data_IF_131034125718
#
_entry.id   IF_131034125718
#
_cell.length_a   1.000
_cell.length_b   1.000
_cell.length_c   1.000
_cell.angle_alpha   90.00
_cell.angle_beta   90.00
_cell.angle_gamma   90.00
#
_symmetry.space_group_name_H-M   'P 1'
#
loop_
_entity.id
_entity.type
_entity.pdbx_description
1 polymer ?
#
# COMPACT_ATOMS: atom_id res chain seq x y z
N UNK A 1 2.23 20.79 7.45
CA UNK A 1 2.54 19.60 6.15
C UNK A 1 1.69 18.44 5.86
N UNK A 2 1.08 18.16 4.83
CA UNK A 2 0.32 16.67 4.26
C UNK A 2 1.18 16.17 3.76
N UNK A 3 0.78 14.48 3.78
CA UNK A 3 1.52 13.42 3.47
C UNK A 3 2.06 13.33 1.89
N UNK A 4 1.73 14.28 1.20
CA UNK A 4 1.94 14.35 -0.59
C UNK A 4 2.80 15.52 -0.54
N UNK A 5 2.79 16.46 0.18
CA UNK A 5 4.07 17.71 0.38
C UNK A 5 5.13 16.27 0.55
N UNK A 6 5.17 16.09 1.81
CA UNK A 6 6.50 14.70 2.01
C UNK A 6 6.90 14.21 1.32
N UNK A 7 6.31 13.56 0.37
CA UNK A 7 6.81 12.73 -0.73
C UNK A 7 7.55 13.33 -1.60
N UNK A 8 7.05 14.47 -1.71
CA UNK A 8 7.47 15.30 -2.94
C UNK A 8 8.91 15.96 -2.35
N UNK A 9 9.25 16.26 -1.02
CA UNK A 9 10.31 16.93 -0.28
C UNK A 9 11.39 15.76 -0.04
N UNK A 10 10.78 14.72 0.56
CA UNK A 10 11.33 13.44 0.52
C UNK A 10 12.37 12.97 -0.67
N UNK A 11 11.51 12.82 -2.28
CA UNK A 11 12.09 12.45 -3.37
C UNK A 11 13.25 13.76 -3.55
N UNK A 12 13.34 14.83 -3.00
CA UNK A 12 14.35 15.90 -3.42
C UNK A 12 15.19 15.44 -2.49
N UNK A 13 15.00 15.20 -1.50
CA UNK A 13 16.30 15.45 -0.10
C UNK A 13 17.26 13.93 -0.44
N UNK A 14 18.71 14.92 0.41
CA UNK A 14 20.13 13.82 -0.12
C UNK A 14 19.33 12.32 0.28
N UNK A 15 18.88 11.90 1.05
CA UNK A 15 18.37 10.63 1.45
C UNK A 15 17.47 9.95 0.83
N UNK A 16 17.13 10.51 -0.02
CA UNK A 16 16.38 9.62 -1.39
C UNK A 16 17.86 9.05 -2.27
N UNK A 17 18.86 9.69 -2.05
CA UNK A 17 20.00 9.64 -2.75
C UNK A 17 20.47 8.44 -2.77
N UNK A 18 20.83 7.64 -1.26
CA UNK A 18 21.07 6.79 -0.42
C UNK A 18 20.15 5.45 -0.80
N UNK A 19 19.16 5.44 -1.67
CA UNK A 19 17.35 4.80 -1.52
C UNK A 19 18.42 3.24 -2.51
N UNK A 20 18.56 2.87 -2.02
CA UNK A 20 18.77 1.46 -3.23
C UNK A 20 18.20 1.35 -4.69
N UNK A 21 19.32 1.42 -5.69
CA UNK A 21 18.76 1.54 -6.79
C UNK A 21 17.46 0.79 -7.55
N UNK A 22 17.42 -0.21 -7.00
CA UNK A 22 15.97 -1.11 -7.43
C UNK A 22 14.85 -0.04 -6.94
N UNK A 23 14.95 0.05 -6.31
CA UNK A 23 13.44 1.60 -5.38
C UNK A 23 13.44 2.70 -5.88
N UNK A 24 14.55 3.35 -6.53
CA UNK A 24 14.90 4.71 -6.78
C UNK A 24 14.27 4.86 -7.94
N UNK A 25 14.33 4.02 -9.34
CA UNK A 25 13.19 4.39 -10.42
C UNK A 25 11.78 4.39 -10.23
N UNK A 26 11.00 3.11 -8.63
CA UNK A 26 9.76 3.34 -8.64
C UNK A 26 8.81 4.10 -7.43
N UNK A 27 10.11 4.40 -6.80
CA UNK A 27 9.71 5.14 -5.28
C UNK A 27 8.93 6.33 -5.37
N UNK A 28 9.15 7.50 -5.98
CA UNK A 28 8.09 8.22 -6.17
C UNK A 28 6.10 7.56 -6.85
N UNK A 29 6.63 6.60 -7.43
CA UNK A 29 5.14 6.21 -7.91
C UNK A 29 4.58 5.45 -6.71
N UNK A 30 5.28 4.52 -5.87
CA UNK A 30 5.05 3.86 -5.18
C UNK A 30 4.54 5.09 -3.92
N UNK A 31 4.99 5.85 -3.52
CA UNK A 31 4.76 6.74 -2.52
C UNK A 31 3.50 7.53 -2.92
N UNK A 32 3.86 7.86 -3.87
CA UNK A 32 2.01 8.77 -4.50
C UNK A 32 1.08 7.64 -4.62
N UNK A 33 1.05 6.49 -4.94
CA UNK A 33 0.27 5.72 -5.13
C UNK A 33 -0.33 4.94 -3.68
N UNK A 34 0.47 5.06 -2.38
CA UNK A 34 0.53 4.44 -1.17
C UNK A 34 -0.35 5.67 -0.78
N UNK A 35 0.08 6.96 -0.59
CA UNK A 35 -0.70 8.40 0.11
C UNK A 35 -2.13 8.00 -0.18
N UNK A 36 -2.61 8.22 -1.64
CA UNK A 36 -3.73 7.84 -2.71
C UNK A 36 -4.66 6.63 -1.92
N UNK A 37 -3.87 5.69 -1.49
CA UNK A 37 -4.89 4.83 -0.38
C UNK A 37 -4.77 4.65 1.28
N UNK A 38 -4.28 5.92 1.70
CA UNK A 38 -4.55 6.39 3.06
C UNK A 38 -4.78 7.48 3.33
N UNK A 39 -5.80 7.63 4.12
CA UNK A 39 -6.27 9.05 4.72
C UNK A 39 -6.28 9.97 5.38
N UNK A 40 -5.86 10.69 6.03
CA UNK A 40 -5.22 11.77 6.76
C UNK A 40 -5.16 11.02 8.41
N UNK A 41 -6.22 10.46 8.55
CA UNK A 41 -6.10 9.20 9.92
C UNK A 41 -5.69 8.11 9.82
N UNK A 42 -4.22 8.10 9.58
CA UNK A 42 -3.39 6.87 9.30
C UNK A 42 -3.59 5.69 10.83
N UNK A 43 -4.05 4.85 11.14
CA UNK A 43 -4.44 3.87 12.07
C UNK A 43 -2.95 2.29 11.72
N UNK A 44 -2.80 1.78 12.65
CA UNK A 44 -2.15 0.26 12.22
C UNK A 44 -2.95 -0.46 10.91
N UNK A 45 -4.28 -0.67 11.55
CA UNK A 45 -5.04 -1.54 10.31
C UNK A 45 -4.82 -0.92 8.87
N UNK A 46 -5.05 -0.12 9.23
CA UNK A 46 -4.95 0.89 7.45
C UNK A 46 -3.47 0.81 7.11
N UNK A 47 -2.64 0.90 7.91
CA UNK A 47 -1.18 0.90 7.16
C UNK A 47 -0.78 -0.45 6.90
N UNK A 48 -1.68 -1.65 7.49
CA UNK A 48 -1.16 -2.87 6.90
C UNK A 48 -1.66 -3.06 5.61
N UNK A 49 -3.07 -2.66 5.70
CA UNK A 49 -4.00 -2.80 4.43
C UNK A 49 -3.60 -1.97 3.48
N UNK A 50 -3.12 -0.47 3.22
CA UNK A 50 -2.21 -0.11 2.55
C UNK A 50 -1.27 -0.47 1.58
N UNK A 51 -0.35 -1.17 2.47
CA UNK A 51 1.07 -1.79 2.46
C UNK A 51 0.30 -3.31 1.50
N UNK A 52 -0.54 -3.71 1.48
CA UNK A 52 -0.49 -4.98 0.90
C UNK A 52 -1.70 -4.67 -0.39
N UNK A 53 -1.42 -3.51 -0.24
CA UNK A 53 -2.39 -2.90 -1.54
C UNK A 53 -1.36 -2.96 -2.60
N UNK A 54 -0.22 -2.56 -2.49
CA UNK A 54 0.79 -2.17 -3.07
C UNK A 54 1.26 -3.68 -4.05
N UNK A 55 0.75 -4.60 -3.92
CA UNK A 55 0.93 -5.73 -4.38
C UNK A 55 0.21 -6.49 -5.55
N UNK A 56 -1.05 -5.02 -6.21
CA UNK A 56 -1.60 -5.29 -7.36
C UNK A 56 -1.63 -3.97 -8.19
N UNK A 57 -0.66 -3.55 -7.96
CA UNK A 57 0.20 -2.63 -8.88
C UNK A 57 0.79 -3.40 -10.08
N UNK A 58 1.20 -3.08 -11.01
CA UNK A 58 1.66 -3.45 -12.51
C UNK A 58 2.94 -2.89 -12.22
N UNK A 59 4.35 -3.20 -11.45
CA UNK A 59 5.09 -2.72 -11.03
C UNK A 59 6.51 -4.30 -10.46
N UNK A 60 7.70 -3.91 -11.53
CA UNK A 60 8.01 -5.02 -10.79
C UNK A 60 8.01 -5.71 -9.09
N UNK A 61 8.39 -6.87 -9.68
CA UNK A 61 8.04 -7.43 -7.83
C UNK A 61 9.67 -7.27 -7.31
N UNK A 62 10.77 -6.81 -7.26
CA UNK A 62 11.41 -6.45 -6.46
C UNK A 62 11.07 -5.12 -5.31
N UNK A 63 10.73 -4.27 -6.64
CA UNK A 63 10.45 -2.76 -6.33
C UNK A 63 8.88 -3.21 -5.33
N UNK A 64 8.39 -3.91 -5.63
CA UNK A 64 7.03 -4.45 -4.69
C UNK A 64 7.40 -5.15 -3.14
N UNK A 65 8.25 -5.96 -3.48
CA UNK A 65 9.02 -6.13 -2.28
C UNK A 65 9.54 -6.05 -1.11
N UNK A 66 10.04 -4.72 -2.20
CA UNK A 66 10.73 -3.44 -1.02
C UNK A 66 9.74 -2.33 -0.71
N UNK A 67 8.75 -2.29 -0.84
CA UNK A 67 7.96 -1.03 -0.42
C UNK A 67 7.60 -0.86 0.95
N UNK A 68 7.89 -2.03 1.85
CA UNK A 68 7.60 -1.61 3.23
C UNK A 68 9.06 -1.19 3.57
N UNK A 69 10.36 -1.51 3.09
CA UNK A 69 11.77 -0.51 3.04
C UNK A 69 11.79 0.63 2.70
N UNK A 70 11.03 1.05 1.64
CA UNK A 70 11.12 2.13 1.19
C UNK A 70 10.26 3.13 2.20
N UNK A 71 8.98 2.50 2.65
CA UNK A 71 7.89 3.18 3.84
C UNK A 71 8.79 3.57 4.86
N UNK A 72 9.63 2.77 5.52
CA UNK A 72 10.24 3.11 6.39
C UNK A 72 11.60 4.25 6.63
N UNK A 73 11.91 4.42 5.14
CA UNK A 73 13.04 5.35 5.10
C UNK A 73 12.31 6.69 4.73
N UNK A 74 10.78 6.88 4.46
CA UNK A 74 9.91 8.17 4.24
C UNK A 74 9.71 8.37 5.43
N UNK A 75 9.27 7.23 6.25
CA UNK A 75 8.58 7.89 8.01
C UNK A 75 9.89 8.19 8.67
N UNK A 76 11.44 7.93 8.53
CA UNK A 76 12.29 7.72 9.15
C UNK A 76 13.11 9.58 8.81
N UNK A 77 12.78 10.08 7.16
CA UNK A 77 13.03 11.13 6.80
C UNK A 77 11.54 12.32 7.61
N UNK A 78 10.42 11.84 7.93
CA UNK A 78 9.27 12.90 8.18
C UNK A 78 9.49 12.56 10.15
N UNK A 79 10.30 11.63 10.61
CA UNK A 79 10.62 11.55 12.07
C UNK A 79 11.98 12.69 12.07
N UNK A 80 12.94 12.62 10.99
CA UNK A 80 14.38 13.71 11.56
C UNK A 80 13.97 14.95 11.03
N UNK A 81 12.95 14.98 9.94
CA UNK A 81 12.77 16.23 9.73
C UNK A 81 11.45 16.98 10.78
N UNK A 82 10.86 16.62 11.63
CA UNK A 82 9.39 16.97 12.22
C UNK A 82 8.63 17.17 11.27
N UNK A 83 8.58 16.71 10.47
CA UNK A 83 7.62 17.06 9.22
C UNK A 83 5.98 16.47 9.78
N UNK A 84 6.14 15.30 10.32
CA UNK A 84 5.07 14.46 10.71
C UNK A 84 5.37 13.79 12.18
N UNK A 85 4.76 15.07 13.51
CA UNK A 85 4.43 14.65 14.42
C UNK A 85 4.29 13.29 15.11
N UNK A 86 3.54 12.60 14.44
CA UNK A 86 3.52 10.84 14.24
C UNK A 86 4.30 9.81 14.39
N UNK A 87 4.91 9.98 13.11
CA UNK A 87 6.19 9.56 12.19
C UNK A 87 6.67 8.16 12.96
N UNK A 88 7.53 8.49 14.38
CA UNK A 88 7.94 7.78 14.96
C UNK A 88 7.02 6.65 15.37
N UNK A 89 6.12 6.73 15.41
CA UNK A 89 4.69 5.27 16.15
C UNK A 89 5.58 4.21 15.24
N UNK A 90 5.88 4.44 13.81
CA UNK A 90 5.29 3.79 13.07
C UNK A 90 6.56 2.92 12.76
N UNK A 91 7.41 3.01 13.21
CA UNK A 91 9.20 2.80 12.31
C UNK A 91 9.32 1.54 13.41
N UNK A 92 8.99 0.85 14.55
CA UNK A 92 9.11 0.13 15.24
C UNK A 92 7.85 -1.30 14.13
N UNK A 93 6.24 -0.68 13.74
CA UNK A 93 5.58 -1.24 13.52
C UNK A 93 5.65 -1.84 11.45
N UNK A 94 6.78 -0.73 10.93
CA UNK A 94 7.10 -1.75 9.64
C UNK A 94 7.91 -2.36 9.48
N UNK A 95 8.87 -2.23 10.91
CA UNK A 95 10.17 -3.73 10.57
C UNK A 95 9.31 -4.78 10.89
N UNK A 96 7.90 -5.16 11.67
CA UNK A 96 7.39 -6.03 11.85
C UNK A 96 6.42 -6.56 10.78
N UNK A 97 6.09 -5.39 9.70
CA UNK A 97 5.39 -5.45 8.82
C UNK A 97 6.28 -5.90 7.51
N UNK A 98 7.50 -5.50 7.29
CA UNK A 98 8.33 -5.91 5.97
C UNK A 98 8.84 -7.34 5.94
N UNK A 99 9.01 -7.75 7.71
CA UNK A 99 9.40 -9.41 7.78
C UNK A 99 7.73 -10.43 6.69
N UNK A 100 6.84 -10.25 7.07
CA UNK A 100 5.79 -10.21 6.88
C UNK A 100 5.19 -10.06 5.55
N UNK A 101 5.34 -9.02 5.30
CA UNK A 101 4.71 -8.86 3.53
C UNK A 101 5.52 -8.70 2.49
N UNK A 102 6.91 -9.14 2.73
CA UNK A 102 7.78 -9.61 1.48
C UNK A 102 7.83 -11.13 1.56
N UNK A 103 7.98 -11.99 2.71
CA UNK A 103 7.02 -13.63 2.34
C UNK A 103 5.87 -13.78 1.53
N UNK A 104 4.89 -12.86 2.10
CA UNK A 104 3.59 -13.12 1.58
C UNK A 104 3.75 -12.68 -0.12
N UNK A 105 4.66 -12.31 -0.56
CA UNK A 105 5.29 -11.75 -2.23
C UNK A 105 5.87 -13.12 -2.49
N UNK A 106 4.77 -14.25 -3.33
CA UNK A 106 5.49 -15.56 -4.55
C UNK A 106 6.46 -14.74 -5.69
N UNK A 107 7.53 -15.64 -5.82
CA UNK A 107 8.18 -15.31 -7.10
C UNK A 107 7.46 -15.30 -8.60
N UNK A 108 6.11 -15.74 -8.37
CA UNK A 108 4.76 -15.41 -9.51
C UNK A 108 4.64 -14.25 -9.37
N UNK A 109 4.72 -13.45 -8.11
CA UNK A 109 4.11 -11.72 -8.10
C UNK A 109 3.13 -12.42 -7.75
N UNK A 110 2.42 -13.65 -7.03
CA UNK A 110 1.38 -13.66 -6.46
C UNK A 110 1.23 -13.45 -5.28
N UNK A 111 0.36 -13.16 -4.70
CA UNK A 111 0.35 -12.89 -2.98
C UNK A 111 -0.62 -14.22 -2.23
N UNK A 112 0.28 -14.39 -1.06
CA UNK A 112 -0.34 -15.44 -0.36
C UNK A 112 -0.75 -15.28 0.98
N UNK A 113 -2.56 -15.21 0.94
CA UNK A 113 -3.13 -15.21 1.95
C UNK A 113 -3.99 -13.53 1.78
N UNK A 114 -3.94 -13.16 0.79
CA UNK A 114 -5.23 -12.35 -0.26
C UNK A 114 -6.06 -13.26 -0.98
N UNK A 115 -7.11 -13.68 -0.46
CA UNK A 115 -8.39 -14.35 -1.10
C UNK A 115 -8.70 -12.77 -1.34
N UNK A 116 -8.44 -12.42 -2.72
CA UNK A 116 -9.14 -11.32 -3.21
C UNK A 116 -10.01 -11.89 -3.70
N UNK A 117 -11.41 -11.94 -3.09
CA UNK A 117 -12.70 -12.37 -3.56
C UNK A 117 -12.89 -11.60 -4.72
N UNK A 118 -13.07 -12.15 -5.93
CA UNK A 118 -12.27 -11.37 -6.90
C UNK A 118 -14.32 -11.20 -7.55
N UNK A 119 -14.94 -9.80 -7.01
CA UNK A 119 -16.13 -9.33 -6.81
C UNK A 119 -17.19 -10.58 -6.04
N UNK A 120 -18.09 -10.26 -5.49
CA UNK A 120 -19.19 -10.68 -4.86
C UNK A 120 -19.69 -11.43 -5.87
N UNK A 121 -19.17 -13.02 -6.25
CA UNK A 121 -19.51 -14.21 -6.97
C UNK A 121 -20.92 -14.08 -6.78
N UNK A 122 -21.85 -13.22 -6.66
CA UNK A 122 -23.70 -13.14 -6.80
C UNK A 122 -24.43 -14.23 -7.77
N UNK A 123 -24.53 -15.33 -6.63
CA UNK A 123 -24.99 -16.63 -7.80
C UNK A 123 -26.21 -15.83 -8.01
N UNK A 124 -26.28 -16.25 -9.20
CA UNK A 124 -27.59 -15.94 -10.42
C UNK A 124 -29.44 -15.80 -9.30
N UNK A 125 -29.50 -16.81 -8.96
CA UNK A 125 -30.82 -16.47 -7.84
C UNK A 125 -30.35 -15.97 -6.78
N UNK A 126 -29.25 -14.97 -5.95
CA UNK A 126 -29.43 -14.37 -5.33
C UNK A 126 -29.71 -13.06 -5.58
N UNK A 127 -30.71 -12.49 -4.22
CA UNK A 127 -30.95 -11.19 -4.74
C UNK A 127 -29.52 -10.31 -5.25
N UNK A 128 -30.42 -9.07 -6.21
CA UNK A 128 -29.34 -8.67 -6.80
C UNK A 128 -28.65 -7.66 -6.30
N UNK A 129 -27.29 -6.77 -6.18
CA UNK A 129 -26.70 -5.76 -5.31
C UNK A 129 -26.89 -4.26 -5.94
N UNK A 130 -27.97 -4.34 -7.24
CA UNK A 130 -28.23 -3.05 -7.81
C UNK A 130 -29.69 -2.35 -6.98
N UNK A 131 -29.65 -2.92 -5.52
CA UNK A 131 -30.64 -2.99 -4.40
C UNK A 131 -32.43 -2.76 -5.00
N UNK A 132 -32.56 -3.54 -6.24
CA UNK A 132 -34.07 -4.12 -6.87
C UNK A 132 -34.53 -5.10 -6.06
N UNK A 133 -34.23 -5.35 -4.91
CA UNK A 133 -35.04 -6.73 -4.46
C UNK A 133 -35.13 -7.71 -5.28
N UNK A 134 -34.51 -8.37 -6.57
CA UNK A 134 -34.93 -9.24 -7.35
C UNK A 134 -33.47 -10.30 -7.31
N UNK A 135 -34.12 -11.16 -8.05
CA UNK A 135 -32.74 -12.13 -7.76
C UNK A 135 -31.76 -11.64 -9.14
N UNK A 136 -30.35 -11.69 -9.14
CA UNK A 136 -29.39 -11.19 -9.78
C UNK A 136 -29.62 -11.60 -11.45
N UNK A 137 -30.16 -13.16 -12.02
CA UNK A 137 -30.41 -13.18 -13.08
C UNK A 137 -31.24 -12.78 -13.61
N UNK A 138 -32.29 -11.99 -12.74
CA UNK A 138 -33.60 -10.82 -13.81
C UNK A 138 -33.20 -9.54 -13.42
N UNK A 139 -32.28 -8.76 -12.65
CA UNK A 139 -31.94 -7.81 -12.43
C UNK A 139 -30.85 -7.23 -13.36
N UNK A 140 -29.48 -7.58 -12.72
CA UNK A 140 -28.00 -6.68 -13.86
C UNK A 140 -27.62 -7.96 -14.52
N UNK A 141 -28.26 -9.55 -14.12
CA UNK A 141 -27.41 -10.65 -15.09
C UNK A 141 -28.59 -11.09 -15.34
#
# INVERSE_FOLDING_TARGET
MNLSEAIFEYCASERFLFLDDKLKGHAEQLLAQWVTTVDDDLDFDTLESSVNGIVTLDLPIDAKRSFPDLLDAFFDYLTTTAAWPDAPRWQDYLAEISLSYSDRIRDDGSFKGQTVSSALKVGRNDPCPCGSGRKYKKCCG
#
